data_IF_638278779182
#
_entry.id   IF_638278779182
#
_cell.length_a   1.000
_cell.length_b   1.000
_cell.length_c   1.000
_cell.angle_alpha   90.00
_cell.angle_beta   90.00
_cell.angle_gamma   90.00
#
_symmetry.space_group_name_H-M   'P 1'
#
loop_
_entity.id
_entity.type
_entity.pdbx_description
1 polymer ?
#
# COMPACT_ATOMS: atom_id res chain seq x y z
N UNK A 1 -21.06 -15.12 8.98
CA UNK A 1 -19.94 -14.55 8.40
C UNK A 1 -18.00 -15.27 8.98
N UNK A 2 -17.93 -15.28 7.76
CA UNK A 2 -16.37 -15.73 8.23
C UNK A 2 -15.37 -15.04 8.72
N UNK A 3 -15.11 -14.87 9.56
CA UNK A 3 -14.17 -13.52 10.20
C UNK A 3 -13.07 -13.79 9.31
N UNK A 4 -12.85 -13.06 8.82
CA UNK A 4 -11.80 -13.01 7.37
C UNK A 4 -10.60 -12.11 8.42
N UNK A 5 -10.51 -11.14 9.25
CA UNK A 5 -9.70 -11.13 10.11
C UNK A 5 -8.78 -11.50 10.81
N UNK A 6 -9.69 -12.95 11.68
CA UNK A 6 -8.67 -13.84 12.11
C UNK A 6 -7.22 -15.01 11.10
N UNK A 7 -8.03 -14.17 9.61
CA UNK A 7 -6.64 -15.30 8.59
C UNK A 7 -5.77 -14.29 8.32
N UNK A 8 -5.48 -12.65 9.01
CA UNK A 8 -4.68 -11.71 8.99
C UNK A 8 -3.22 -12.40 10.04
N UNK A 9 -2.31 -11.52 9.40
CA UNK A 9 -0.96 -12.03 10.73
C UNK A 9 -1.11 -11.35 11.94
N UNK A 10 -0.73 -11.47 12.70
CA UNK A 10 -1.02 -11.73 14.11
C UNK A 10 0.15 -10.41 14.82
N UNK A 11 1.22 -10.96 13.80
CA UNK A 11 2.97 -9.46 14.60
C UNK A 11 3.47 -9.55 13.53
N UNK A 12 4.43 -8.75 14.08
CA UNK A 12 5.51 -8.42 12.68
C UNK A 12 6.54 -9.64 12.30
N UNK A 13 6.03 -10.59 12.64
CA UNK A 13 6.99 -11.65 12.31
C UNK A 13 6.31 -12.92 11.89
N UNK A 14 4.94 -12.62 11.90
CA UNK A 14 3.92 -14.16 11.58
C UNK A 14 3.92 -14.36 9.73
N UNK A 15 5.63 -14.43 9.29
CA UNK A 15 5.19 -14.57 7.41
C UNK A 15 4.66 -16.03 7.59
N UNK A 16 4.03 -17.23 8.45
CA UNK A 16 3.51 -18.08 8.49
C UNK A 16 1.86 -17.75 7.55
N UNK A 17 1.25 -16.88 8.38
CA UNK A 17 0.17 -16.37 7.87
C UNK A 17 0.19 -16.45 6.28
N UNK A 18 1.00 -15.28 5.84
CA UNK A 18 1.02 -14.99 4.82
C UNK A 18 1.10 -16.06 3.87
N UNK A 19 2.25 -16.95 4.15
CA UNK A 19 2.41 -17.82 3.18
C UNK A 19 0.60 -19.00 3.16
N UNK A 20 -0.24 -18.77 3.93
CA UNK A 20 -1.47 -19.12 3.92
C UNK A 20 -2.00 -18.21 3.00
N UNK A 21 -2.44 -17.23 3.26
CA UNK A 21 -2.84 -16.12 2.77
C UNK A 21 -2.57 -16.18 0.82
N UNK A 22 -1.62 -16.24 0.70
CA UNK A 22 -0.79 -16.67 -0.67
C UNK A 22 -1.16 -17.89 -1.60
N UNK A 23 -1.85 -19.03 -0.95
CA UNK A 23 -2.49 -20.25 -1.35
C UNK A 23 -3.79 -19.76 -1.64
N UNK A 24 -4.76 -19.07 -1.00
CA UNK A 24 -6.07 -19.03 -0.79
C UNK A 24 -6.54 -18.70 -2.53
N UNK A 25 -7.98 -18.68 -2.98
CA UNK A 25 -8.47 -18.35 -4.25
C UNK A 25 -8.78 -16.90 -3.68
N UNK A 26 -8.02 -16.06 -4.63
CA UNK A 26 -8.63 -14.64 -5.24
C UNK A 26 -9.29 -13.64 -4.40
N UNK A 27 -10.65 -14.36 -4.36
CA UNK A 27 -11.97 -14.03 -4.08
C UNK A 27 -12.07 -14.10 -2.72
N UNK A 28 -11.08 -15.23 -2.21
CA UNK A 28 -11.10 -14.95 -0.33
C UNK A 28 -9.72 -13.91 -0.09
N UNK A 29 -8.94 -12.94 -0.88
CA UNK A 29 -8.22 -12.60 -0.11
C UNK A 29 -9.02 -11.16 -0.82
N UNK A 30 -9.06 -10.88 -1.53
CA UNK A 30 -10.30 -9.51 -2.34
C UNK A 30 -10.72 -8.75 -0.80
N UNK A 31 -11.35 -9.58 -0.04
CA UNK A 31 -11.59 -8.80 1.67
C UNK A 31 -10.83 -8.19 2.16
N UNK A 32 -9.82 -8.73 2.54
CA UNK A 32 -8.39 -8.96 3.44
C UNK A 32 -7.60 -7.77 2.53
N UNK A 33 -7.33 -7.34 1.48
CA UNK A 33 -6.69 -6.01 0.97
C UNK A 33 -6.34 -4.48 1.72
N UNK A 34 -7.36 -4.21 2.28
CA UNK A 34 -7.35 -3.02 3.13
C UNK A 34 -6.73 -3.36 4.69
N UNK A 35 -6.86 -4.69 5.39
CA UNK A 35 -5.91 -4.60 6.04
C UNK A 35 -4.48 -5.22 5.61
N UNK A 36 -4.74 -6.06 5.04
CA UNK A 36 -3.27 -6.18 4.56
C UNK A 36 -2.04 -4.79 4.35
N UNK A 37 -2.79 -4.11 4.02
CA UNK A 37 -2.06 -2.22 3.62
C UNK A 37 -1.47 -2.51 5.17
N UNK A 38 -2.22 -2.60 6.35
CA UNK A 38 -1.63 -2.16 7.26
C UNK A 38 -0.05 -2.73 8.13
N UNK A 39 0.32 -3.89 7.44
CA UNK A 39 1.09 -4.69 7.79
C UNK A 39 2.37 -3.96 6.75
N UNK A 40 2.27 -2.90 6.06
CA UNK A 40 3.55 -2.07 5.47
C UNK A 40 3.18 -1.03 5.72
N UNK A 41 2.86 -0.28 7.03
CA UNK A 41 3.00 0.58 7.35
C UNK A 41 4.29 0.85 8.26
N UNK A 42 5.12 -0.44 8.25
CA UNK A 42 6.57 -0.04 8.58
C UNK A 42 7.15 -1.54 7.72
N UNK A 43 7.94 -0.95 6.78
CA UNK A 43 8.66 -1.62 5.95
C UNK A 43 9.91 -2.55 7.09
N UNK A 44 10.24 -1.95 8.17
CA UNK A 44 10.93 -3.16 8.98
C UNK A 44 10.42 -4.07 9.88
N UNK A 45 9.13 -3.95 9.59
CA UNK A 45 8.65 -5.70 10.32
C UNK A 45 8.84 -6.42 9.19
N UNK A 46 9.37 -7.83 9.77
CA UNK A 46 10.03 -8.84 9.29
C UNK A 46 8.83 -9.29 8.54
N UNK A 47 7.29 -9.35 8.20
CA UNK A 47 6.47 -9.49 7.78
C UNK A 47 6.11 -9.12 6.59
N UNK A 48 6.59 -7.27 6.25
CA UNK A 48 6.28 -7.13 5.64
C UNK A 48 6.59 -6.70 4.21
N UNK A 49 7.71 -7.34 3.86
CA UNK A 49 7.99 -7.31 2.45
C UNK A 49 7.09 -8.86 1.94
N UNK A 50 6.68 -10.10 2.95
CA UNK A 50 6.11 -11.05 2.25
C UNK A 50 4.54 -10.45 1.91
N UNK A 51 3.70 -9.05 2.98
CA UNK A 51 2.60 -8.55 2.41
C UNK A 51 2.57 -8.02 1.67
N UNK A 52 3.95 -7.12 1.41
CA UNK A 52 4.05 -6.48 -0.19
C UNK A 52 3.95 -7.04 -1.42
N UNK A 53 4.56 -8.53 -1.44
CA UNK A 53 4.51 -9.03 -2.60
C UNK A 53 3.24 -10.08 -3.04
N UNK A 54 2.58 -9.68 -2.02
CA UNK A 54 1.26 -10.22 -1.88
C UNK A 54 0.14 -9.49 -2.77
N UNK A 55 0.88 -8.19 -2.38
CA UNK A 55 -0.25 -6.95 -2.61
C UNK A 55 0.02 -6.27 -4.17
N UNK A 56 1.07 -6.55 -4.29
CA UNK A 56 1.59 -6.45 -5.76
C UNK A 56 0.78 -7.44 -6.67
N UNK A 57 0.07 -8.38 -6.41
CA UNK A 57 -0.78 -9.45 -7.05
C UNK A 57 -2.12 -9.43 -7.76
N UNK A 58 -2.33 -8.49 -6.54
CA UNK A 58 -3.61 -7.21 -7.03
C UNK A 58 -3.65 -5.89 -7.17
N UNK A 59 -2.88 -5.45 -8.25
CA UNK A 59 -2.51 -4.66 -9.25
C UNK A 59 -3.68 -3.13 -9.15
N UNK A 60 -5.30 -3.74 -9.84
CA UNK A 60 -6.29 -3.00 -10.24
C UNK A 60 -6.79 -3.07 -8.71
N UNK A 61 -6.82 -4.22 -7.95
CA UNK A 61 -7.95 -4.05 -7.33
C UNK A 61 -7.46 -3.57 -6.03
N UNK A 62 -6.60 -3.41 -5.51
CA UNK A 62 -5.49 -2.74 -4.73
C UNK A 62 -6.05 -1.12 -4.50
N UNK A 63 -6.09 -0.68 -5.66
CA UNK A 63 -6.07 1.07 -5.89
C UNK A 63 -7.01 1.69 -4.96
N UNK A 64 -8.20 1.16 -4.65
CA UNK A 64 -9.47 1.78 -3.82
C UNK A 64 -8.72 2.18 -2.58
N UNK A 65 -8.02 1.15 -1.82
CA UNK A 65 -7.75 0.54 -0.50
C UNK A 65 -6.24 1.73 -0.62
N UNK A 66 -5.73 1.71 -1.32
CA UNK A 66 -4.03 2.87 -1.33
C UNK A 66 -4.86 4.10 -1.46
N UNK A 67 -5.95 4.72 -2.19
CA UNK A 67 -6.44 5.92 -2.35
C UNK A 67 -6.99 5.99 -0.45
N UNK A 68 -8.18 5.52 0.10
CA UNK A 68 -8.09 5.34 1.53
C UNK A 68 -6.64 5.93 2.29
N UNK A 69 -5.92 4.89 2.01
CA UNK A 69 -4.76 5.61 2.99
C UNK A 69 -3.77 6.89 2.11
N UNK A 70 -3.87 7.07 1.18
CA UNK A 70 -3.50 8.56 0.75
C UNK A 70 -4.40 9.69 1.16
N UNK A 71 -5.63 9.02 1.15
CA UNK A 71 -6.33 10.28 2.08
C UNK A 71 -6.80 10.35 3.87
N UNK A 72 -6.26 9.63 4.49
CA UNK A 72 -5.47 9.36 5.81
C UNK A 72 -4.67 10.70 6.27
N UNK A 73 -4.72 10.71 7.88
CA UNK A 73 -3.29 11.78 7.72
C UNK A 73 -2.03 11.35 8.74
N UNK A 74 -1.93 9.85 8.03
CA UNK A 74 -0.53 9.51 8.44
C UNK A 74 0.40 9.52 7.15
N UNK A 75 1.00 10.50 7.61
CA UNK A 75 2.06 10.68 6.49
C UNK A 75 3.47 9.66 6.48
N UNK A 76 3.57 9.37 7.29
CA UNK A 76 4.55 7.80 7.63
C UNK A 76 3.89 6.82 6.66
N UNK A 77 3.08 6.12 6.90
CA UNK A 77 2.46 5.30 6.02
C UNK A 77 1.95 5.53 4.73
N UNK A 78 1.69 6.93 4.40
CA UNK A 78 1.69 7.40 2.86
C UNK A 78 3.12 7.17 2.20
N UNK A 79 4.19 7.26 3.13
CA UNK A 79 5.82 6.94 2.77
C UNK A 79 6.13 5.96 2.48
N UNK A 80 6.06 5.04 2.76
CA UNK A 80 5.80 3.36 2.86
C UNK A 80 5.06 3.23 1.27
N UNK A 81 3.70 3.50 1.40
CA UNK A 81 2.82 3.30 0.51
C UNK A 81 3.85 3.62 -1.07
N UNK A 82 3.40 5.13 -1.40
CA UNK A 82 4.91 5.37 -2.17
C UNK A 82 5.68 4.67 -2.51
N UNK A 83 6.85 4.58 -1.64
CA UNK A 83 8.14 4.04 -2.03
C UNK A 83 8.29 2.88 -2.22
N UNK A 84 7.32 1.58 -2.19
CA UNK A 84 7.52 0.44 -1.83
C UNK A 84 5.92 -0.42 -3.03
N UNK A 85 4.64 -0.16 -2.62
CA UNK A 85 3.74 0.02 -3.31
C UNK A 85 3.47 0.39 -5.01
N UNK A 86 3.09 1.80 -4.20
CA UNK A 86 2.45 2.49 -5.90
C UNK A 86 3.83 2.81 -6.82
N UNK A 87 4.82 2.87 -6.24
CA UNK A 87 6.02 2.87 -7.36
C UNK A 87 6.29 1.70 -8.36
N UNK A 88 6.29 0.42 -7.86
CA UNK A 88 6.16 -0.93 -8.35
C UNK A 88 4.89 -1.58 -9.19
N UNK A 89 3.87 -0.69 -8.74
CA UNK A 89 2.65 -0.78 -9.65
C UNK A 89 2.86 -0.64 -10.94
N UNK A 90 2.26 -1.83 -12.12
CA UNK A 90 2.08 -1.02 -13.09
C UNK A 90 1.43 0.49 -13.68
N UNK A 91 1.72 0.83 -14.83
CA UNK A 91 1.24 2.07 -15.25
C UNK A 91 -0.26 2.57 -15.02
N UNK A 92 -1.52 1.71 -15.64
CA UNK A 92 -2.54 1.52 -15.57
C UNK A 92 -3.26 1.54 -14.50
N UNK A 93 -2.66 1.37 -13.15
CA UNK A 93 -2.96 1.31 -11.61
C UNK A 93 -2.33 2.55 -10.97
N UNK A 94 -0.88 3.05 -11.56
CA UNK A 94 -0.46 4.35 -11.09
C UNK A 94 -1.42 5.43 -11.75
N UNK A 95 -1.39 5.69 -12.77
CA UNK A 95 -2.19 7.07 -13.38
C UNK A 95 -3.31 7.00 -12.47
N UNK A 96 -4.01 6.13 -11.65
CA UNK A 96 -5.27 6.53 -10.65
C UNK A 96 -4.88 6.89 -9.55
N UNK A 97 -3.52 7.27 -9.00
CA UNK A 97 -2.88 8.03 -8.23
C UNK A 97 -2.57 9.62 -8.11
N UNK A 98 -3.01 10.35 -9.74
CA UNK A 98 -2.34 11.44 -10.40
C UNK A 98 -2.73 12.59 -9.56
N UNK A 99 -4.23 12.33 -9.40
CA UNK A 99 -4.24 13.56 -8.78
C UNK A 99 -4.28 13.96 -7.08
N UNK A 100 -3.86 12.90 -6.52
CA UNK A 100 -2.71 13.13 -5.55
C UNK A 100 -1.85 13.18 -5.70
N UNK A 101 -1.08 12.80 -6.59
CA UNK A 101 0.27 13.05 -6.65
C UNK A 101 0.78 14.30 -6.92
N UNK A 102 0.20 14.44 -8.16
CA UNK A 102 -0.03 16.29 -8.48
C UNK A 102 -0.55 17.42 -7.45
N UNK A 103 -0.76 16.81 -6.58
CA UNK A 103 -1.33 18.15 -4.91
C UNK A 103 -0.18 18.41 -4.44
N UNK A 104 0.00 16.59 -4.57
CA UNK A 104 1.45 16.43 -3.07
C UNK A 104 2.73 17.22 -3.93
N UNK A 105 2.91 17.03 -5.00
CA UNK A 105 4.51 17.36 -5.52
C UNK A 105 4.23 19.21 -6.35
N UNK A 106 3.44 19.79 -5.93
CA UNK A 106 2.86 21.34 -6.50
C UNK A 106 2.92 22.10 -5.09
N UNK A 107 2.03 21.37 -4.18
CA UNK A 107 1.15 22.30 -3.19
C UNK A 107 0.91 21.13 -1.96
N UNK A 108 2.47 20.41 -1.14
CA UNK A 108 2.33 19.63 -0.23
C UNK A 108 1.83 20.42 0.92
N UNK A 109 1.56 19.62 2.17
CA UNK A 109 1.09 19.94 3.55
C UNK A 109 2.39 20.12 4.34
N UNK A 110 2.69 20.76 5.13
CA UNK A 110 4.05 20.92 5.95
C UNK A 110 4.40 19.48 6.75
N UNK A 111 3.41 19.30 6.72
CA UNK A 111 3.68 17.40 7.29
C UNK A 111 4.50 16.56 6.15
N UNK A 112 3.14 16.56 4.44
CA UNK A 112 3.74 15.88 3.49
C UNK A 112 5.17 16.32 3.42
N UNK A 113 5.68 17.81 3.29
CA UNK A 113 7.33 18.59 2.62
C UNK A 113 7.80 17.86 3.84
N UNK A 114 7.47 17.55 5.15
CA UNK A 114 8.04 17.09 6.12
C UNK A 114 9.15 15.73 6.03
N UNK A 115 8.08 15.11 5.76
CA UNK A 115 8.36 13.21 5.40
C UNK A 115 9.09 13.15 3.67
N UNK A 116 8.89 14.65 3.29
CA UNK A 116 9.72 14.32 1.39
C UNK A 116 8.35 13.54 0.41
N UNK A 117 7.03 13.55 0.81
CA UNK A 117 6.28 12.83 0.01
C UNK A 117 5.84 13.80 -1.24
N UNK A 118 6.67 15.05 -1.33
CA UNK A 118 6.51 15.63 -2.50
C UNK A 118 7.62 15.52 -3.57
N UNK A 119 8.63 15.17 -3.14
CA UNK A 119 10.23 14.01 -3.90
C UNK A 119 9.58 12.74 -4.87
N UNK A 120 8.75 11.99 -4.17
CA UNK A 120 7.70 10.31 -4.45
C UNK A 120 7.23 10.80 -5.56
N UNK A 121 6.28 11.81 -5.02
CA UNK A 121 5.37 12.06 -5.68
C UNK A 121 5.67 12.72 -7.25
N UNK A 122 6.66 13.83 -7.24
CA UNK A 122 7.26 14.36 -8.83
C UNK A 122 7.92 12.71 -9.14
N UNK A 123 8.75 12.11 -8.68
CA UNK A 123 9.45 10.67 -9.44
C UNK A 123 8.25 9.76 -10.14
N UNK A 124 7.40 9.46 -9.25
CA UNK A 124 6.28 8.53 -9.90
C UNK A 124 5.69 9.27 -10.67
N UNK A 125 5.24 10.44 -10.93
CA UNK A 125 4.64 11.01 -11.91
C UNK A 125 5.31 11.01 -12.98
N UNK A 126 6.84 11.27 -13.19
CA UNK A 126 7.77 11.24 -13.96
C UNK A 126 8.16 9.47 -14.86
N UNK A 127 6.90 8.52 -14.06
CA UNK A 127 6.91 7.02 -14.46
C UNK A 127 5.99 6.90 -15.28
N UNK A 128 4.80 7.48 -15.45
CA UNK A 128 3.71 7.32 -15.67
C UNK A 128 2.94 7.79 -16.98
#
# INVERSE_FOLDING_TARGET
MENFEDLLPRHKFDNDRVEMIKKMDRDKILPLLPNLLEWIQDMNWPVAPSVLELLLTFPEEIVPHVQDVLSSDDDNWKWFILHFLVIELPVESRVQFTEYLTRVAEIPTHNELSEELDEIAKEILETI
#
